data_IF_643244287591
#
_entry.id   IF_643244287591
#
_cell.length_a   1.000
_cell.length_b   1.000
_cell.length_c   1.000
_cell.angle_alpha   90.00
_cell.angle_beta   90.00
_cell.angle_gamma   90.00
#
_symmetry.space_group_name_H-M   'P 1'
#
loop_
_entity.id
_entity.type
_entity.pdbx_description
1 polymer ?
#
# COMPACT_ATOMS: atom_id res chain seq x y z
N UNK A 1 6.52 1.28 -14.68
CA UNK A 1 5.21 0.46 -14.92
C UNK A 1 5.59 -0.75 -15.05
N UNK A 2 5.14 -1.91 -14.36
CA UNK A 2 5.76 -3.51 -15.04
C UNK A 2 4.54 -3.86 -15.85
N UNK A 3 3.24 -2.86 -15.88
CA UNK A 3 2.05 -3.81 -17.06
C UNK A 3 2.25 -3.09 -18.04
N UNK A 4 1.74 -3.86 -19.34
CA UNK A 4 2.71 -3.82 -20.77
C UNK A 4 0.65 -3.97 -21.36
N UNK A 5 -0.07 -4.45 -20.91
CA UNK A 5 -1.57 -3.69 -21.22
C UNK A 5 -2.25 -3.02 -20.46
N UNK A 6 -3.57 -2.43 -20.91
CA UNK A 6 -4.15 -1.45 -20.49
C UNK A 6 -5.47 -2.19 -19.79
N UNK A 7 -5.56 -3.08 -20.06
CA UNK A 7 -6.86 -4.08 -19.16
C UNK A 7 -6.11 -5.66 -18.73
N UNK A 8 -6.68 -5.62 -17.22
CA UNK A 8 -6.02 -6.65 -16.00
C UNK A 8 -6.28 -8.41 -17.23
N UNK A 9 -7.13 -8.52 -18.12
CA UNK A 9 -7.53 -9.82 -18.46
C UNK A 9 -6.26 -9.89 -19.50
N UNK A 10 -5.99 -9.08 -20.71
CA UNK A 10 -4.73 -9.00 -21.84
C UNK A 10 -3.64 -9.15 -20.63
N UNK A 11 -3.47 -8.22 -19.57
CA UNK A 11 -2.43 -8.48 -18.87
C UNK A 11 -1.97 -10.27 -18.26
N UNK A 12 -2.95 -10.60 -17.70
CA UNK A 12 -2.92 -12.27 -16.76
C UNK A 12 -2.56 -13.38 -18.53
N UNK A 13 -3.17 -12.66 -19.70
CA UNK A 13 -2.94 -13.32 -20.95
C UNK A 13 -1.12 -13.33 -21.27
N UNK A 14 -0.68 -11.63 -20.98
CA UNK A 14 0.49 -11.61 -22.07
C UNK A 14 1.60 -12.55 -21.66
N UNK A 15 1.79 -12.96 -20.78
CA UNK A 15 3.05 -14.36 -20.25
C UNK A 15 2.81 -15.05 -20.79
N UNK A 16 1.44 -16.02 -20.77
CA UNK A 16 1.80 -17.11 -21.51
C UNK A 16 1.23 -17.41 -23.17
N UNK A 17 1.29 -15.98 -24.07
CA UNK A 17 0.78 -15.56 -25.23
C UNK A 17 2.42 -15.57 -25.48
N UNK A 18 3.43 -14.24 -24.89
CA UNK A 18 4.50 -14.37 -25.30
C UNK A 18 5.51 -15.63 -25.08
N UNK A 19 5.28 -16.59 -24.20
CA UNK A 19 5.60 -18.10 -24.41
C UNK A 19 5.04 -18.94 -25.43
N UNK A 20 4.00 -18.38 -26.56
CA UNK A 20 3.82 -18.87 -27.47
C UNK A 20 2.57 -20.32 -27.15
N UNK A 21 1.92 -20.01 -26.17
CA UNK A 21 0.85 -21.12 -25.67
C UNK A 21 -0.33 -20.71 -26.38
N UNK A 22 -1.31 -21.74 -26.76
CA UNK A 22 -1.99 -21.94 -27.63
C UNK A 22 -3.65 -21.04 -27.31
N UNK A 23 -4.12 -20.43 -27.86
CA UNK A 23 -5.26 -19.55 -27.44
C UNK A 23 -6.33 -19.90 -26.91
N UNK A 24 -6.47 -21.11 -26.65
CA UNK A 24 -7.68 -21.73 -25.86
C UNK A 24 -6.67 -21.79 -24.45
N UNK A 25 -5.74 -22.67 -24.92
CA UNK A 25 -4.60 -22.84 -23.33
C UNK A 25 -4.41 -21.48 -22.21
N UNK A 26 -4.23 -20.50 -23.24
CA UNK A 26 -4.54 -18.85 -22.52
C UNK A 26 -5.54 -18.82 -21.58
N UNK A 27 -5.96 -18.83 -22.22
CA UNK A 27 -7.78 -18.35 -21.34
C UNK A 27 -8.10 -19.50 -20.47
N UNK A 28 -7.95 -20.92 -20.23
CA UNK A 28 -7.75 -21.83 -19.31
C UNK A 28 -7.02 -21.05 -18.27
N UNK A 29 -6.05 -20.75 -18.55
CA UNK A 29 -4.81 -20.68 -17.80
C UNK A 29 -5.10 -19.25 -16.75
N UNK A 30 -6.14 -18.50 -17.49
CA UNK A 30 -6.08 -16.83 -16.87
C UNK A 30 -7.67 -16.96 -15.88
N UNK A 31 -8.11 -17.99 -16.63
CA UNK A 31 -9.72 -18.41 -15.69
C UNK A 31 -9.35 -18.97 -14.41
N UNK A 32 -7.55 -19.81 -14.57
CA UNK A 32 -7.66 -20.88 -13.84
C UNK A 32 -6.86 -19.78 -12.56
N UNK A 33 -6.07 -19.09 -13.12
CA UNK A 33 -5.32 -17.92 -11.74
C UNK A 33 -6.33 -17.25 -10.96
N UNK A 34 -7.19 -16.33 -12.24
CA UNK A 34 -8.32 -15.71 -11.67
C UNK A 34 -9.07 -16.59 -10.26
N UNK A 35 -9.49 -17.51 -10.54
CA UNK A 35 -10.30 -18.63 -9.61
C UNK A 35 -9.41 -18.64 -8.40
N UNK A 36 -8.11 -19.11 -8.21
CA UNK A 36 -7.01 -19.42 -7.07
C UNK A 36 -6.65 -18.26 -6.30
N UNK A 37 -6.46 -17.24 -7.37
CA UNK A 37 -5.81 -15.42 -6.40
C UNK A 37 -7.09 -15.04 -6.16
N UNK A 38 -7.91 -15.26 -6.54
CA UNK A 38 -9.72 -14.31 -6.38
C UNK A 38 -9.50 -12.91 -7.02
N UNK A 39 -8.98 -13.13 -8.13
CA UNK A 39 -8.54 -12.27 -9.31
C UNK A 39 -10.12 -11.91 -10.02
N UNK A 40 -11.03 -12.81 -10.20
CA UNK A 40 -12.36 -12.71 -10.90
C UNK A 40 -13.10 -11.08 -10.55
N UNK A 41 -13.10 -10.62 -10.32
CA UNK A 41 -13.91 -9.11 -9.35
C UNK A 41 -12.85 -7.90 -10.61
N UNK A 42 -11.60 -8.60 -10.77
CA UNK A 42 -10.48 -7.57 -11.06
C UNK A 42 -10.63 -7.32 -12.85
N UNK A 43 -11.35 -9.05 -13.53
CA UNK A 43 -11.16 -8.90 -14.88
C UNK A 43 -12.11 -7.88 -15.21
N UNK A 44 -11.24 -7.67 -17.24
CA UNK A 44 -11.92 -7.15 -17.63
C UNK A 44 -11.76 -5.37 -17.63
N UNK A 45 -11.26 -5.06 -15.97
CA UNK A 45 -10.94 -3.51 -16.03
C UNK A 45 -9.67 -3.18 -16.63
N UNK A 46 -9.66 -1.69 -16.09
CA UNK A 46 -8.63 -0.75 -16.73
C UNK A 46 -7.20 -0.66 -15.47
N UNK A 47 -6.15 -1.24 -15.71
CA UNK A 47 -5.17 -1.39 -14.80
C UNK A 47 -5.37 0.24 -14.01
N UNK A 48 -5.07 1.41 -14.64
CA UNK A 48 -5.20 2.10 -14.39
C UNK A 48 -6.25 2.41 -13.50
N UNK A 49 -7.29 2.24 -13.01
CA UNK A 49 -8.71 2.05 -11.87
C UNK A 49 -7.92 1.30 -11.17
N UNK A 50 -7.06 0.27 -11.18
CA UNK A 50 -7.09 -0.24 -9.73
C UNK A 50 -6.34 0.30 -9.01
N UNK A 51 -6.22 -0.04 -7.46
CA UNK A 51 -5.53 0.38 -6.59
C UNK A 51 -4.22 -0.25 -6.25
N UNK A 52 -3.23 -0.23 -5.48
CA UNK A 52 -2.10 -0.52 -5.20
C UNK A 52 -2.23 -2.04 -5.02
N UNK A 53 -2.91 -2.27 -3.95
CA UNK A 53 -3.17 -4.05 -3.81
C UNK A 53 -3.51 -4.34 -4.84
N UNK A 54 -4.38 -4.15 -5.62
CA UNK A 54 -5.38 -4.89 -7.27
C UNK A 54 -4.14 -4.81 -8.02
N UNK A 55 -3.28 -3.59 -7.95
CA UNK A 55 -2.14 -3.74 -9.19
C UNK A 55 -1.09 -5.38 -8.69
N UNK A 56 -0.79 -5.21 -7.34
CA UNK A 56 0.02 -6.58 -7.06
C UNK A 56 -0.85 -7.59 -7.72
N UNK A 57 -1.82 -7.57 -6.96
CA UNK A 57 -2.63 -8.92 -6.93
C UNK A 57 -2.53 -9.12 -8.87
N UNK A 58 -2.84 -8.25 -9.74
CA UNK A 58 -2.99 -8.76 -10.97
C UNK A 58 -1.37 -8.79 -11.53
N UNK A 59 -0.33 -8.02 -11.05
CA UNK A 59 1.28 -8.69 -11.04
C UNK A 59 1.34 -9.94 -11.14
N UNK A 60 1.20 -10.67 -9.41
CA UNK A 60 1.76 -12.14 -8.87
C UNK A 60 0.97 -12.76 -9.79
N UNK A 61 -0.81 -12.23 -10.86
CA UNK A 61 -1.32 -13.21 -11.26
C UNK A 61 -0.72 -13.01 -12.37
N UNK A 62 -0.42 -12.56 -13.21
CA UNK A 62 0.28 -12.45 -14.86
C UNK A 62 1.41 -13.30 -14.48
N UNK A 63 2.27 -13.35 -13.15
CA UNK A 63 3.21 -13.99 -13.39
C UNK A 63 2.95 -15.98 -12.64
N UNK A 64 1.91 -15.85 -11.95
CA UNK A 64 1.36 -17.36 -11.78
C UNK A 64 0.45 -17.81 -13.75
N UNK A 65 0.06 -16.98 -13.97
CA UNK A 65 -0.45 -17.67 -15.47
C UNK A 65 0.71 -18.24 -16.71
N UNK A 66 2.13 -17.77 -15.85
CA UNK A 66 3.06 -18.56 -16.65
C UNK A 66 3.58 -20.07 -16.02
N UNK A 67 2.97 -19.81 -15.02
CA UNK A 67 3.45 -21.26 -13.71
C UNK A 67 4.63 -21.33 -13.69
N UNK A 68 5.37 -20.42 -13.08
CA UNK A 68 6.69 -20.56 -12.52
C UNK A 68 6.77 -21.35 -11.60
N UNK A 69 8.13 -22.22 -11.35
CA UNK A 69 8.71 -22.74 -9.81
C UNK A 69 8.79 -21.81 -8.59
N UNK A 70 9.55 -20.84 -9.41
CA UNK A 70 10.25 -19.80 -8.44
C UNK A 70 9.78 -18.36 -8.73
N UNK A 71 9.27 -17.87 -7.68
CA UNK A 71 8.89 -16.55 -7.67
C UNK A 71 9.93 -15.54 -6.84
N UNK A 72 9.83 -14.36 -7.43
CA UNK A 72 10.93 -13.44 -7.11
C UNK A 72 10.00 -12.62 -6.56
N UNK A 73 10.31 -11.89 -5.29
CA UNK A 73 9.14 -11.04 -4.96
C UNK A 73 10.14 -9.52 -4.17
N UNK A 74 10.32 -8.32 -4.68
CA UNK A 74 11.24 -7.31 -4.24
C UNK A 74 10.04 -6.12 -3.62
N UNK A 75 10.26 -6.27 -2.47
CA UNK A 75 9.36 -5.23 -1.74
C UNK A 75 7.83 -5.19 -2.29
N UNK A 76 6.95 -6.21 -2.15
CA UNK A 76 5.83 -6.27 -2.68
C UNK A 76 4.45 -5.81 -1.73
N UNK A 77 4.96 -5.08 -0.60
CA UNK A 77 4.08 -4.95 0.24
C UNK A 77 4.45 -3.00 0.12
N UNK A 78 5.01 -2.59 -0.35
CA UNK A 78 5.33 -1.11 -0.17
C UNK A 78 4.48 -0.42 -0.14
N UNK A 79 3.54 -0.32 -1.04
CA UNK A 79 2.06 0.21 -1.63
C UNK A 79 0.91 -0.16 -0.82
N UNK A 80 1.27 -1.32 0.07
CA UNK A 80 -0.50 -1.59 0.20
C UNK A 80 -0.84 -1.39 1.60
N UNK A 81 -2.49 -1.32 2.01
CA UNK A 81 -2.54 -0.47 3.39
C UNK A 81 -2.44 -2.30 3.84
N UNK A 82 -3.46 -2.44 5.11
CA UNK A 82 -3.16 -3.52 6.46
C UNK A 82 -4.27 -4.24 5.23
N UNK A 83 -5.59 -4.14 4.38
CA UNK A 83 -6.20 -5.34 4.08
C UNK A 83 -5.58 -5.91 3.07
N UNK A 84 -4.82 -5.20 2.21
CA UNK A 84 -3.94 -5.60 0.92
C UNK A 84 -2.78 -6.45 1.10
N UNK A 85 -2.34 -6.15 2.24
CA UNK A 85 -0.91 -6.75 2.59
C UNK A 85 -1.63 -8.26 3.28
N UNK A 86 -2.95 -8.10 3.97
CA UNK A 86 -3.74 -9.74 4.23
C UNK A 86 -4.17 -10.19 3.35
N UNK A 87 -4.15 -10.30 2.26
CA UNK A 87 -5.24 -10.39 0.66
C UNK A 87 -3.48 -10.93 0.20
N UNK A 88 -2.60 -9.93 -0.19
CA UNK A 88 -1.81 -10.57 -0.54
C UNK A 88 -0.66 -12.05 0.24
N UNK A 89 -0.79 -11.43 1.59
CA UNK A 89 -0.21 -13.36 2.38
C UNK A 89 -0.92 -14.21 2.12
N UNK A 90 -2.53 -14.09 2.00
CA UNK A 90 -2.95 -15.47 1.41
C UNK A 90 -2.73 -15.32 0.13
N UNK A 91 -2.58 -14.63 -1.01
CA UNK A 91 -1.70 -15.24 -2.02
C UNK A 91 -0.43 -16.02 -2.10
N UNK A 92 0.47 -15.20 -1.10
CA UNK A 92 1.31 -16.29 -1.12
C UNK A 92 1.49 -17.32 -0.16
N UNK A 93 0.68 -17.76 0.40
CA UNK A 93 0.12 -19.06 1.43
C UNK A 93 -0.41 -20.01 0.08
N UNK A 94 -1.10 -19.54 -0.82
CA UNK A 94 -1.91 -20.33 -2.08
C UNK A 94 -0.58 -20.76 -3.07
N UNK A 95 0.28 -20.10 -3.30
CA UNK A 95 1.28 -20.03 -3.96
C UNK A 95 2.43 -21.48 -3.64
N UNK A 96 3.07 -21.19 -2.04
CA UNK A 96 3.42 -22.20 -1.25
C UNK A 96 2.92 -23.61 -1.01
N UNK A 97 1.38 -23.09 -0.93
CA UNK A 97 1.02 -24.53 -0.76
C UNK A 97 0.74 -25.56 -2.21
N UNK A 98 0.91 -25.05 -3.10
CA UNK A 98 0.97 -25.39 -4.70
C UNK A 98 2.63 -25.80 -4.89
N UNK A 99 3.44 -25.88 -3.47
CA UNK A 99 4.98 -26.06 -3.96
C UNK A 99 5.82 -25.28 -4.50
N UNK A 100 5.52 -24.02 -4.81
CA UNK A 100 6.14 -22.64 -5.56
C UNK A 100 7.41 -22.42 -4.28
N UNK A 101 8.58 -22.10 -4.89
CA UNK A 101 9.23 -21.66 -4.30
C UNK A 101 9.36 -19.90 -4.26
N UNK A 102 8.88 -19.20 -2.86
CA UNK A 102 9.23 -18.07 -2.81
C UNK A 102 10.28 -17.23 -2.24
N UNK A 103 10.68 -16.11 -3.03
CA UNK A 103 12.00 -15.67 -2.61
C UNK A 103 11.64 -14.08 -2.76
N UNK A 104 11.40 -13.37 -1.37
CA UNK A 104 10.86 -12.36 -1.31
C UNK A 104 11.86 -11.15 0.02
N UNK A 105 11.87 -9.70 -0.89
CA UNK A 105 13.33 -9.26 -0.50
C UNK A 105 12.26 -8.00 0.17
N UNK A 106 12.13 -7.89 1.54
CA UNK A 106 11.38 -7.48 2.43
C UNK A 106 11.63 -6.28 3.69
N UNK A 107 11.09 -5.58 4.02
CA UNK A 107 11.38 -4.20 5.22
C UNK A 107 10.20 -4.57 6.24
N UNK A 108 8.66 -5.03 5.49
CA UNK A 108 7.67 -5.00 7.02
C UNK A 108 7.62 -6.69 7.04
N UNK A 109 8.08 -7.58 8.05
CA UNK A 109 8.16 -8.54 8.09
C UNK A 109 7.04 -9.44 8.96
N UNK A 110 6.07 -8.45 9.54
CA UNK A 110 5.19 -8.70 10.11
C UNK A 110 4.05 -9.96 9.76
N UNK A 111 4.47 -9.49 8.36
CA UNK A 111 3.01 -10.71 7.77
C UNK A 111 3.73 -11.60 7.08
N UNK A 112 4.61 -12.01 7.13
CA UNK A 112 5.71 -12.67 6.50
C UNK A 112 5.59 -14.00 7.94
N UNK A 113 5.53 -13.71 8.88
CA UNK A 113 5.71 -14.46 9.97
C UNK A 113 4.78 -15.97 9.96
N UNK A 114 5.15 -16.54 10.06
CA UNK A 114 4.51 -17.93 9.47
C UNK A 114 4.75 -18.50 8.00
N UNK A 115 4.91 -17.71 7.12
CA UNK A 115 4.84 -18.08 5.97
C UNK A 115 6.65 -18.19 5.47
N UNK A 116 7.85 -17.97 5.83
CA UNK A 116 8.56 -17.85 5.35
C UNK A 116 9.46 -19.38 5.97
N UNK A 117 10.20 -20.34 5.60
CA UNK A 117 11.04 -21.30 6.33
C UNK A 117 12.74 -20.77 6.74
N UNK A 118 12.77 -19.94 6.12
CA UNK A 118 14.52 -19.36 5.94
C UNK A 118 14.65 -17.96 5.77
N UNK A 119 15.18 -17.37 6.44
CA UNK A 119 15.91 -15.77 6.36
C UNK A 119 17.38 -15.66 5.92
N UNK A 120 17.48 -14.84 5.01
CA UNK A 120 18.47 -14.62 4.72
C UNK A 120 19.24 -12.71 5.00
N UNK A 121 20.00 -12.41 5.72
CA UNK A 121 20.11 -11.37 6.44
C UNK A 121 21.17 -10.85 5.87
N UNK A 122 20.93 -9.90 4.86
CA UNK A 122 22.10 -9.00 3.63
C UNK A 122 22.77 -7.58 4.70
N UNK A 123 23.91 -7.67 4.80
CA UNK A 123 24.31 -6.10 4.68
C UNK A 123 26.01 -6.27 4.07
N UNK A 124 25.71 -4.73 3.47
CA UNK A 124 27.03 -3.99 2.76
C UNK A 124 27.52 -5.25 1.42
N UNK A 125 26.14 -5.76 0.82
CA UNK A 125 26.35 -6.89 -0.20
C UNK A 125 26.72 -8.36 0.44
N UNK A 126 26.67 -7.92 1.26
CA UNK A 126 27.37 -9.80 1.72
C UNK A 126 25.93 -10.66 2.95
N UNK A 127 26.01 -11.82 2.64
CA UNK A 127 24.93 -12.68 3.71
C UNK A 127 25.67 -12.40 5.06
N UNK A 128 25.49 -11.91 5.79
CA UNK A 128 25.85 -11.99 7.81
C UNK A 128 24.98 -12.57 8.20
N UNK A 129 23.78 -13.32 7.63
CA UNK A 129 23.49 -14.07 8.68
C UNK A 129 22.21 -15.00 7.72
N UNK A 130 22.28 -16.40 8.05
CA UNK A 130 21.33 -17.50 7.08
C UNK A 130 20.02 -18.02 9.00
N UNK A 131 19.35 -18.17 8.53
CA UNK A 131 18.59 -19.02 9.79
C UNK A 131 17.21 -19.56 9.31
N UNK A 132 17.23 -20.23 9.95
CA UNK A 132 15.81 -21.07 10.10
C UNK A 132 14.75 -20.22 10.52
N UNK A 133 13.23 -20.47 10.36
CA UNK A 133 12.35 -19.49 10.63
C UNK A 133 12.56 -19.62 12.39
N UNK A 134 12.57 -21.09 13.06
CA UNK A 134 12.66 -20.75 14.74
C UNK A 134 14.04 -19.91 14.87
N UNK A 135 15.04 -19.89 14.29
CA UNK A 135 16.14 -19.12 14.73
C UNK A 135 15.54 -17.90 14.50
N UNK A 136 14.97 -17.56 13.57
CA UNK A 136 14.86 -16.26 13.32
C UNK A 136 14.27 -15.37 13.81
N UNK A 137 12.26 -15.97 14.33
CA UNK A 137 11.64 -15.64 15.38
C UNK A 137 12.30 -15.40 16.41
N UNK A 138 12.89 -17.06 17.08
CA UNK A 138 14.07 -16.96 18.32
C UNK A 138 14.57 -15.71 18.89
N UNK A 139 15.05 -14.92 18.17
CA UNK A 139 15.87 -13.74 17.79
C UNK A 139 15.22 -12.22 18.92
N UNK A 140 15.75 -12.10 19.97
CA UNK A 140 15.32 -10.75 20.68
C UNK A 140 15.21 -9.88 19.87
N UNK A 141 14.37 -8.83 20.47
CA UNK A 141 13.87 -7.26 20.03
C UNK A 141 15.38 -6.85 19.93
N UNK A 142 15.83 -6.98 20.79
CA UNK A 142 17.38 -6.12 21.04
C UNK A 142 18.48 -6.23 19.38
N UNK A 143 18.02 -7.73 19.41
CA UNK A 143 19.28 -8.12 17.85
C UNK A 143 18.83 -8.19 16.71
N UNK A 144 17.25 -8.16 16.74
CA UNK A 144 16.81 -7.42 15.33
C UNK A 144 16.85 -5.88 15.42
N UNK A 145 16.46 -4.92 16.21
CA UNK A 145 16.98 -3.24 16.13
C UNK A 145 18.50 -3.62 15.94
N UNK A 146 19.56 -4.15 16.69
CA UNK A 146 20.61 -3.94 16.02
C UNK A 146 21.20 -4.33 14.78
N UNK A 147 20.19 -4.91 14.15
CA UNK A 147 20.72 -5.46 12.59
C UNK A 147 19.63 -4.43 11.39
N UNK A 148 19.04 -3.33 12.37
CA UNK A 148 17.85 -2.52 11.74
C UNK A 148 16.61 -3.06 11.40
N UNK A 149 16.18 -4.35 11.97
CA UNK A 149 15.16 -4.81 11.20
C UNK A 149 13.86 -4.21 11.79
N UNK A 150 12.57 -4.42 11.29
CA UNK A 150 10.90 -4.14 12.14
C UNK A 150 10.72 -5.04 12.40
N UNK A 151 9.99 -4.94 13.48
CA UNK A 151 9.25 -6.30 14.74
C UNK A 151 8.53 -7.34 13.28
N UNK A 152 8.69 -8.33 13.79
CA UNK A 152 7.74 -9.73 13.28
C UNK A 152 6.18 -9.39 13.73
N UNK A 153 6.17 -8.39 14.99
CA UNK A 153 4.88 -8.11 15.86
C UNK A 153 4.84 -7.22 16.35
N UNK A 154 3.44 -6.78 15.87
CA UNK A 154 2.96 -5.02 16.34
C UNK A 154 2.48 -5.35 17.77
N UNK A 155 1.76 -5.95 18.12
CA UNK A 155 1.55 -6.10 19.39
C UNK A 155 2.45 -5.77 20.67
N UNK A 156 3.74 -5.31 20.65
CA UNK A 156 4.66 -4.79 20.97
C UNK A 156 5.63 -3.80 21.61
N UNK A 157 4.98 -3.44 20.39
CA UNK A 157 5.45 -1.85 20.13
C UNK A 157 4.99 -0.78 21.71
N UNK A 158 5.79 -0.14 22.44
CA UNK A 158 5.92 0.40 23.69
C UNK A 158 5.50 1.31 23.39
N UNK A 159 4.18 1.74 23.92
CA UNK A 159 3.99 3.34 23.88
C UNK A 159 5.26 4.20 23.82
N UNK A 160 5.82 5.27 23.00
CA UNK A 160 6.35 5.99 22.67
C UNK A 160 5.98 7.01 23.98
N UNK A 161 6.35 7.54 25.09
CA UNK A 161 5.81 8.71 25.63
C UNK A 161 5.94 9.97 25.16
N UNK A 162 4.52 10.41 24.11
CA UNK A 162 4.92 12.02 23.46
C UNK A 162 5.12 13.03 23.86
N UNK A 163 5.39 14.36 24.03
CA UNK A 163 6.16 15.14 24.61
C UNK A 163 4.53 15.76 25.20
N UNK A 164 4.57 16.23 26.09
CA UNK A 164 3.21 16.39 26.55
C UNK A 164 2.59 17.73 25.52
N UNK A 165 1.12 17.50 25.86
CA UNK A 165 0.11 17.60 25.02
C UNK A 165 0.22 18.70 25.20
N UNK A 166 0.18 20.13 24.56
CA UNK A 166 0.04 21.50 24.48
C UNK A 166 -1.01 21.44 23.51
N UNK A 167 -2.07 21.37 24.21
CA UNK A 167 -3.63 21.84 23.43
C UNK A 167 -3.18 23.28 23.56
N UNK A 168 -3.42 24.05 22.58
CA UNK A 168 -3.90 25.33 22.26
C UNK A 168 -5.57 25.34 22.10
N UNK A 169 -6.15 26.08 22.80
CA UNK A 169 -7.56 26.58 22.29
C UNK A 169 -7.47 26.89 20.93
N UNK A 170 -6.25 27.13 19.82
CA UNK A 170 -7.09 27.38 18.41
C UNK A 170 -7.44 26.64 18.16
N UNK A 171 -8.22 26.27 16.95
CA UNK A 171 -8.52 25.13 16.36
C UNK A 171 -9.12 25.79 15.02
N UNK A 172 -8.27 24.88 14.11
CA UNK A 172 -8.62 24.66 12.30
C UNK A 172 -9.95 23.82 12.35
N UNK A 173 -10.63 24.33 11.67
CA UNK A 173 -12.08 24.01 11.66
C UNK A 173 -12.07 24.07 10.15
N UNK A 174 -12.61 23.01 9.57
CA UNK A 174 -13.08 23.01 8.35
C UNK A 174 -14.26 21.96 8.29
N UNK A 175 -15.31 22.54 7.22
CA UNK A 175 -16.97 22.80 6.63
C UNK A 175 -17.10 21.92 5.64
N UNK A 176 -17.78 21.51 4.92
CA UNK A 176 -19.06 21.48 4.25
C UNK A 176 -18.02 21.13 3.27
N UNK A 177 -16.89 20.10 3.12
CA UNK A 177 -15.93 19.73 2.23
C UNK A 177 -16.57 19.10 1.14
N UNK A 178 -16.59 19.14 0.17
CA UNK A 178 -17.13 18.18 -1.44
C UNK A 178 -16.13 18.44 -2.23
N UNK A 179 -15.37 17.59 -2.54
CA UNK A 179 -14.54 17.57 -3.52
C UNK A 179 -14.86 16.46 -4.47
N UNK A 180 -14.48 16.27 -5.98
CA UNK A 180 -14.57 15.22 -7.01
C UNK A 180 -13.30 16.10 -8.10
N UNK A 181 -12.80 14.52 -8.46
CA UNK A 181 -11.93 15.31 -9.53
C UNK A 181 -12.78 15.03 -10.60
N UNK A 182 -12.03 15.51 -11.75
CA UNK A 182 -12.73 15.38 -13.43
C UNK A 182 -13.42 14.19 -13.87
N UNK A 183 -14.88 14.17 -14.02
CA UNK A 183 -15.10 12.94 -14.54
C UNK A 183 -15.23 11.70 -13.84
N UNK A 184 -15.30 11.81 -12.26
CA UNK A 184 -14.81 11.21 -11.76
C UNK A 184 -16.63 11.33 -10.17
N UNK A 185 -16.73 10.35 -9.33
CA UNK A 185 -17.76 10.45 -8.43
C UNK A 185 -17.06 11.37 -7.08
N UNK A 186 -17.75 11.56 -6.32
CA UNK A 186 -17.49 12.31 -5.36
C UNK A 186 -16.28 11.74 -4.41
N UNK A 187 -14.93 12.29 -4.17
CA UNK A 187 -13.83 11.90 -3.48
C UNK A 187 -13.96 11.82 -2.06
N UNK A 188 -14.40 13.42 -2.02
CA UNK A 188 -14.28 13.60 -0.50
C UNK A 188 -15.81 14.49 0.01
N UNK A 189 -16.27 13.68 1.26
CA UNK A 189 -17.65 14.64 1.54
C UNK A 189 -17.47 14.48 2.99
N UNK A 190 -16.77 15.80 3.52
CA UNK A 190 -16.93 15.69 5.21
C UNK A 190 -17.87 16.94 5.52
N UNK A 191 -18.48 16.88 6.75
CA UNK A 191 -19.55 17.88 6.98
C UNK A 191 -18.86 18.91 7.82
N UNK A 192 -17.78 18.07 8.88
CA UNK A 192 -17.24 19.29 9.54
C UNK A 192 -16.08 18.34 10.34
N UNK A 193 -14.41 19.16 10.55
CA UNK A 193 -13.64 18.31 11.41
C UNK A 193 -12.93 19.25 11.93
N UNK A 194 -12.34 19.11 13.09
CA UNK A 194 -11.08 20.04 13.79
C UNK A 194 -9.83 19.40 13.75
N UNK A 195 -8.91 20.54 13.98
CA UNK A 195 -7.56 20.21 13.86
C UNK A 195 -7.30 20.69 14.88
N UNK A 196 -6.88 20.55 16.73
CA UNK A 196 -6.04 21.61 17.27
C UNK A 196 -4.68 22.52 17.22
N UNK A 197 -4.46 23.15 17.40
CA UNK A 197 -3.37 23.98 16.94
C UNK A 197 -1.90 23.61 17.87
N UNK A 198 -1.08 23.05 17.42
CA UNK A 198 0.15 22.43 18.53
C UNK A 198 0.19 21.10 18.13
N UNK A 199 -1.02 20.66 17.91
CA UNK A 199 -1.53 19.27 17.49
C UNK A 199 -0.72 18.40 16.41
N UNK A 200 -0.20 17.02 16.52
CA UNK A 200 -0.13 16.06 15.51
C UNK A 200 -1.27 14.95 15.42
N UNK A 201 -2.15 15.02 14.14
CA UNK A 201 -3.29 14.90 13.59
C UNK A 201 -3.13 13.31 12.85
N UNK A 202 -2.99 12.21 13.11
CA UNK A 202 -3.37 10.97 12.20
C UNK A 202 -4.46 11.24 11.15
N UNK A 203 -4.17 11.01 9.86
CA UNK A 203 -5.23 10.78 8.64
C UNK A 203 -4.91 9.24 8.85
N UNK A 204 -5.69 8.54 8.97
CA UNK A 204 -5.92 7.06 8.89
C UNK A 204 -6.83 6.61 8.00
N UNK A 205 -6.87 5.41 6.84
CA UNK A 205 -7.79 4.90 6.55
C UNK A 205 -6.61 3.61 4.83
N UNK A 206 -7.87 2.88 4.53
CA UNK A 206 -7.01 2.26 3.49
C UNK A 206 -7.06 3.36 2.20
N UNK A 207 -6.20 2.51 1.20
CA UNK A 207 -6.01 2.88 -0.11
C UNK A 207 -7.25 3.53 -0.32
N UNK A 208 -7.51 4.53 -1.23
CA UNK A 208 -8.47 5.13 -2.42
C UNK A 208 -9.55 5.93 -1.50
N UNK A 209 -9.03 5.71 0.03
CA UNK A 209 -10.26 6.88 1.07
C UNK A 209 -9.97 8.34 0.95
N UNK A 210 -9.69 8.65 0.03
CA UNK A 210 -9.20 10.05 0.25
C UNK A 210 -8.35 10.91 0.92
N UNK A 211 -7.31 10.25 1.81
CA UNK A 211 -6.59 10.83 2.44
C UNK A 211 -5.60 11.54 1.94
N UNK A 212 -5.47 11.65 0.92
CA UNK A 212 -4.00 12.46 0.34
C UNK A 212 -4.83 13.53 -0.74
N UNK A 213 -6.00 13.37 -1.09
CA UNK A 213 -6.62 14.16 -1.59
C UNK A 213 -7.23 15.39 -0.58
N UNK A 214 -7.38 14.82 0.40
CA UNK A 214 -7.62 15.57 1.70
C UNK A 214 -6.61 16.48 1.92
N UNK A 215 -5.39 15.91 2.14
CA UNK A 215 -4.61 17.11 2.33
C UNK A 215 -4.02 17.87 1.39
N UNK A 216 -4.32 17.40 -0.20
CA UNK A 216 -4.02 18.30 -1.32
C UNK A 216 -5.41 19.65 -1.18
N UNK A 217 -6.30 19.03 -0.38
CA UNK A 217 -7.67 20.18 -0.26
C UNK A 217 -7.13 20.89 0.47
N UNK A 218 -6.14 20.61 1.70
CA UNK A 218 -6.47 21.23 2.99
C UNK A 218 -5.63 22.57 2.43
N UNK A 219 -4.22 22.17 2.04
CA UNK A 219 -2.96 22.93 1.38
C UNK A 219 -3.17 23.73 0.67
N UNK A 220 -4.70 23.85 0.09
CA UNK A 220 -5.09 24.16 -1.19
C UNK A 220 -4.54 24.49 -2.60
N UNK A 221 -3.71 23.17 -3.04
CA UNK A 221 -3.33 22.63 -3.67
C UNK A 221 -4.02 22.06 -5.11
N UNK A 222 -5.58 21.91 -4.60
CA UNK A 222 -6.86 21.44 -5.94
C UNK A 222 -7.91 22.67 -5.80
N UNK A 223 -8.12 23.12 -6.97
CA UNK A 223 -8.54 24.25 -7.23
C UNK A 223 -10.15 24.17 -7.35
N UNK A 224 -10.91 23.15 -7.22
CA UNK A 224 -11.85 23.22 -7.22
C UNK A 224 -12.86 22.27 -5.70
N UNK A 225 -11.96 22.60 -4.74
CA UNK A 225 -12.63 22.14 -3.14
C UNK A 225 -13.72 23.21 -3.39
N UNK A 226 -14.90 22.42 -2.47
CA UNK A 226 -15.89 23.46 -1.42
C UNK A 226 -15.29 23.13 -0.36
N UNK A 227 -16.16 23.93 0.02
CA UNK A 227 -15.86 23.78 1.86
C UNK A 227 -14.84 25.62 2.65
N UNK A 228 -15.15 25.19 3.46
CA UNK A 228 -14.33 26.09 4.67
C UNK A 228 -13.43 26.30 5.47
N UNK A 229 -12.20 26.71 5.19
CA UNK A 229 -11.47 26.68 5.88
C UNK A 229 -10.70 27.46 7.30
N UNK A 230 -11.16 27.16 8.16
CA UNK A 230 -11.32 28.85 9.03
C UNK A 230 -10.49 27.80 10.41
N UNK A 231 -9.81 29.42 11.04
CA UNK A 231 -9.42 29.75 12.65
C UNK A 231 -10.66 30.46 13.20
N UNK A 232 -9.76 30.59 14.50
CA UNK A 232 -11.31 31.35 15.59
C UNK A 232 -11.66 33.13 14.74
N UNK A 233 -10.26 33.60 13.90
CA UNK A 233 -10.49 34.11 13.46
C UNK A 233 -10.78 34.68 11.84
N UNK A 234 -10.62 33.86 11.40
CA UNK A 234 -11.15 34.34 9.23
C UNK A 234 -10.83 33.14 8.92
N UNK A 235 -11.79 33.17 7.47
CA UNK A 235 -11.82 31.92 6.90
C UNK A 235 -10.15 32.13 6.04
N UNK A 236 -10.01 30.86 5.71
CA UNK A 236 -8.31 30.92 5.05
C UNK A 236 -8.49 30.88 3.42
N UNK A 237 -8.71 31.72 2.62
CA UNK A 237 -8.90 31.77 1.15
C UNK A 237 -7.35 30.78 0.69
N UNK A 238 -7.84 30.18 -0.46
CA UNK A 238 -7.18 29.14 -1.33
C UNK A 238 -5.52 29.57 -1.35
N UNK A 239 -5.43 31.07 -1.83
CA UNK A 239 -3.91 31.69 -1.31
C UNK A 239 -3.59 31.97 -0.69
N UNK A 240 -3.74 31.97 0.83
CA UNK A 240 -3.00 31.78 1.79
C UNK A 240 -3.18 30.76 2.30
N UNK A 241 -4.12 29.41 2.43
CA UNK A 241 -3.70 28.11 2.67
C UNK A 241 -2.29 27.45 2.07
N UNK A 242 -1.88 27.80 0.52
CA UNK A 242 -1.22 28.05 0.03
C UNK A 242 0.43 28.39 0.06
N UNK A 243 0.06 29.53 1.61
CA UNK A 243 1.17 30.08 1.98
C UNK A 243 1.73 29.22 3.61
N UNK A 244 0.42 28.90 3.69
CA UNK A 244 0.93 28.55 5.70
C UNK A 244 0.74 27.36 5.48
N UNK A 245 0.50 26.56 4.54
CA UNK A 245 0.80 24.95 4.73
C UNK A 245 1.18 24.61 3.71
N UNK A 246 2.54 23.68 3.86
CA UNK A 246 3.60 22.67 3.26
C UNK A 246 3.18 21.37 3.08
N UNK A 247 3.52 21.05 1.82
CA UNK A 247 3.05 19.29 1.79
C UNK A 247 3.94 18.66 1.40
N UNK A 248 4.74 17.36 2.15
CA UNK A 248 5.58 16.27 2.05
C UNK A 248 4.72 15.57 1.34
N UNK A 249 5.16 15.33 -0.25
CA UNK A 249 4.37 14.06 -0.78
C UNK A 249 5.20 12.74 -0.62
N UNK A 250 4.96 11.69 -0.66
CA UNK A 250 5.08 10.50 -0.68
C UNK A 250 6.11 10.00 -1.91
N UNK A 251 6.03 10.24 -2.77
CA UNK A 251 6.77 10.61 -3.80
C UNK A 251 7.63 12.00 -3.63
N UNK A 252 8.64 12.11 -3.40
CA UNK A 252 9.98 13.42 -3.58
C UNK A 252 10.40 13.64 -4.76
N UNK A 253 10.32 13.15 -6.10
CA UNK A 253 11.08 13.01 -7.60
C UNK A 253 9.71 13.75 -8.25
N UNK A 254 8.45 13.99 -7.71
CA UNK A 254 7.39 15.10 -8.75
C UNK A 254 7.22 16.48 -8.58
#
# INVERSE_FOLDING_TARGET
SQFFNVDTTSELAFGPENHGIAEDLVRDRVKRVAAQLKLEPLLDRSIFSLSGGEKQKIACGSAAAIDPDVYVLDEPSSNLDAYAIADFRQLLFTLKSQGKTIIISEHRLYYLSGLFDRVLYLKDGEIEGDYTAEEFCGLSAKQRDDMGLRPLNLAGLSEIEGPPQRMNEAVWTIKNVSFAYKHEPETLHITETSFPSGSATAIIGHNGAGKSTFARCLCGLEKHFKGTVQDQSKNYSRKERLKLCYMVMQDVNH
#
